data_IF_874379844131
#
_entry.id   IF_874379844131
#
_cell.length_a   1.000
_cell.length_b   1.000
_cell.length_c   1.000
_cell.angle_alpha   90.00
_cell.angle_beta   90.00
_cell.angle_gamma   90.00
#
_symmetry.space_group_name_H-M   'P 1'
#
loop_
_entity.id
_entity.type
_entity.pdbx_description
1 polymer ?
#
# COMPACT_ATOMS: atom_id res chain seq x y z
N UNK A 1 -5.13 16.51 -3.09
CA UNK A 1 -6.08 15.25 -1.95
C UNK A 1 -5.05 15.17 -1.20
N UNK A 2 -5.25 15.29 0.27
CA UNK A 2 -4.64 14.52 1.15
C UNK A 2 -4.99 13.75 2.07
N UNK A 3 -4.16 12.71 3.05
CA UNK A 3 -5.10 12.21 3.72
C UNK A 3 -5.05 12.69 4.66
N UNK A 4 -4.57 13.62 5.42
CA UNK A 4 -4.81 14.56 6.30
C UNK A 4 -5.30 15.62 6.45
N UNK A 5 -6.13 15.68 5.36
CA UNK A 5 -7.03 16.69 4.83
C UNK A 5 -8.79 16.38 4.82
N UNK A 6 -9.50 16.92 5.33
CA UNK A 6 -11.22 16.49 5.16
C UNK A 6 -11.38 17.22 3.47
N UNK A 7 -11.06 18.10 3.01
CA UNK A 7 -11.56 18.47 1.43
C UNK A 7 -10.04 18.68 0.77
N UNK A 8 -10.35 18.08 -0.36
CA UNK A 8 -9.27 18.52 -1.57
C UNK A 8 -8.77 20.11 -1.54
N UNK A 9 -7.67 20.34 -2.07
CA UNK A 9 -7.44 21.97 -2.11
C UNK A 9 -7.04 21.81 -3.78
N UNK A 10 -7.77 23.13 -4.52
CA UNK A 10 -7.18 23.44 -5.48
C UNK A 10 -5.62 23.88 -5.86
N UNK A 11 -5.03 23.34 -6.22
CA UNK A 11 -3.52 24.08 -6.36
C UNK A 11 -3.32 25.32 -7.64
N UNK A 12 -4.10 24.95 -8.72
CA UNK A 12 -4.12 25.47 -9.77
C UNK A 12 -5.76 25.61 -10.42
N UNK A 13 -6.00 26.53 -10.92
CA UNK A 13 -7.10 26.17 -11.98
C UNK A 13 -6.98 25.99 -13.17
N UNK A 14 -5.94 26.35 -13.98
CA UNK A 14 -5.11 25.03 -14.81
C UNK A 14 -4.93 23.94 -14.86
N UNK A 15 -4.37 23.72 -14.01
CA UNK A 15 -4.44 22.05 -13.00
C UNK A 15 -4.58 20.65 -14.47
N UNK A 16 -3.78 19.73 -14.84
CA UNK A 16 -4.19 19.16 -15.67
C UNK A 16 -4.59 17.69 -14.86
N UNK A 17 -3.90 17.59 -13.73
CA UNK A 17 -3.90 16.67 -12.72
C UNK A 17 -4.55 16.39 -11.42
N UNK A 18 -4.94 15.87 -10.67
CA UNK A 18 -5.21 15.57 -9.53
C UNK A 18 -4.33 14.49 -8.81
N UNK A 19 -3.88 15.34 -7.53
CA UNK A 19 -2.69 14.41 -6.73
C UNK A 19 -3.84 14.39 -5.51
N UNK A 20 -3.35 13.06 -5.40
CA UNK A 20 -3.53 12.19 -4.04
C UNK A 20 -2.66 11.32 -3.62
N UNK A 21 -1.79 11.80 -2.20
CA UNK A 21 -1.27 11.35 -1.50
C UNK A 21 -1.61 11.34 0.56
N UNK A 22 -0.43 10.25 0.88
CA UNK A 22 -0.47 10.28 2.31
C UNK A 22 0.65 10.28 2.37
N UNK A 23 1.43 11.95 3.19
CA UNK A 23 2.40 12.39 3.69
C UNK A 23 3.09 11.57 4.41
N UNK A 24 2.27 10.77 5.50
CA UNK A 24 3.46 10.30 6.09
C UNK A 24 2.38 8.52 6.48
N UNK A 25 2.49 7.68 5.55
CA UNK A 25 1.79 6.35 5.66
C UNK A 25 2.69 5.55 7.13
N UNK A 26 1.98 4.79 8.23
CA UNK A 26 2.36 4.40 9.28
C UNK A 26 2.99 5.52 10.42
N UNK A 27 2.58 6.93 10.25
CA UNK A 27 2.94 7.75 11.36
C UNK A 27 3.01 7.16 12.73
N UNK A 28 2.33 6.55 13.25
CA UNK A 28 2.15 6.15 14.20
C UNK A 28 3.38 4.98 14.94
N UNK A 29 4.29 4.73 13.78
CA UNK A 29 5.78 3.91 14.24
C UNK A 29 6.74 4.95 14.17
N UNK A 30 6.57 6.15 14.03
CA UNK A 30 8.29 7.11 13.91
C UNK A 30 8.55 6.74 15.18
N UNK A 31 7.97 7.27 16.38
CA UNK A 31 8.73 7.04 17.98
C UNK A 31 8.76 5.62 18.37
N UNK A 32 8.78 4.28 17.59
CA UNK A 32 9.46 3.23 17.74
C UNK A 32 10.40 3.06 16.42
N UNK A 33 10.13 3.91 15.56
CA UNK A 33 11.74 3.64 14.63
C UNK A 33 11.26 2.50 13.59
N UNK A 34 9.95 2.43 13.30
CA UNK A 34 9.76 1.50 12.05
C UNK A 34 9.60 2.25 11.15
N UNK A 35 10.08 1.37 9.65
CA UNK A 35 9.49 2.37 8.71
C UNK A 35 7.91 2.96 8.39
N UNK A 36 7.99 3.81 7.76
CA UNK A 36 7.63 4.87 7.46
C UNK A 36 7.34 5.06 6.12
N UNK A 37 6.49 5.45 5.23
CA UNK A 37 6.66 6.89 4.01
C UNK A 37 5.56 7.14 3.59
N UNK A 38 5.94 7.98 2.49
CA UNK A 38 5.17 8.64 1.64
C UNK A 38 4.41 7.92 0.66
N UNK A 39 3.03 7.89 0.55
CA UNK A 39 2.41 7.42 -0.63
C UNK A 39 1.42 8.50 -1.84
N UNK A 40 1.63 7.81 -3.43
CA UNK A 40 1.02 9.20 -3.85
C UNK A 40 0.61 8.39 -5.16
N UNK A 41 -0.77 9.16 -5.58
CA UNK A 41 -1.41 8.82 -6.78
C UNK A 41 -1.35 10.16 -7.61
N UNK A 42 -1.49 9.87 -9.22
CA UNK A 42 -1.74 10.82 -10.11
C UNK A 42 -2.50 10.71 -11.01
N UNK A 43 -3.89 11.33 -10.83
CA UNK A 43 -4.65 10.79 -12.14
C UNK A 43 -5.04 11.46 -12.97
N UNK A 44 -5.66 11.67 -14.38
CA UNK A 44 -5.92 12.80 -14.92
C UNK A 44 -7.01 13.45 -14.56
N UNK A 45 -7.03 15.23 -14.55
CA UNK A 45 -8.34 15.98 -14.09
C UNK A 45 -9.41 15.51 -15.27
N UNK A 46 -10.57 14.98 -14.69
CA UNK A 46 -11.59 15.14 -15.70
C UNK A 46 -12.43 16.27 -15.91
N UNK A 47 -13.12 16.60 -17.21
CA UNK A 47 -13.99 17.68 -17.82
C UNK A 47 -14.67 18.40 -16.91
N UNK A 48 -15.08 19.50 -16.67
CA UNK A 48 -15.82 20.09 -15.85
C UNK A 48 -15.18 20.52 -14.23
N UNK A 49 -16.00 20.99 -13.37
CA UNK A 49 -15.88 21.46 -12.10
C UNK A 49 -15.41 19.97 -11.84
N UNK A 50 -14.85 20.33 -10.60
CA UNK A 50 -14.38 19.46 -9.44
C UNK A 50 -14.97 19.43 -8.14
N UNK A 51 -15.48 17.88 -7.68
CA UNK A 51 -15.28 17.44 -6.66
C UNK A 51 -15.05 16.19 -5.96
N UNK A 52 -15.12 15.51 -4.92
CA UNK A 52 -14.41 14.44 -4.21
C UNK A 52 -14.60 13.23 -5.36
N UNK A 53 -15.87 13.17 -6.07
CA UNK A 53 -16.25 12.20 -6.83
C UNK A 53 -15.01 12.21 -8.24
N UNK A 54 -14.59 13.18 -8.51
CA UNK A 54 -13.10 13.42 -9.39
C UNK A 54 -12.49 12.54 -8.65
N UNK A 55 -12.48 12.14 -7.81
CA UNK A 55 -11.12 11.43 -7.55
C UNK A 55 -11.41 10.05 -7.38
N UNK A 56 -12.59 9.65 -7.97
CA UNK A 56 -12.83 8.52 -7.13
C UNK A 56 -12.49 7.48 -8.89
N UNK A 57 -11.54 7.68 -9.46
CA UNK A 57 -11.52 7.06 -11.04
C UNK A 57 -10.62 5.90 -10.25
N UNK A 58 -10.57 4.69 -11.19
CA UNK A 58 -10.26 3.45 -11.82
C UNK A 58 -8.53 3.44 -11.31
N UNK A 59 -8.29 2.41 -10.60
CA UNK A 59 -6.63 3.12 -10.37
C UNK A 59 -5.63 2.39 -11.91
N UNK A 60 -6.31 1.33 -12.97
CA UNK A 60 -5.81 1.59 -14.19
C UNK A 60 -5.77 3.07 -14.74
N UNK A 61 -6.57 4.09 -14.63
CA UNK A 61 -6.74 5.54 -14.91
C UNK A 61 -5.30 5.99 -14.44
N UNK A 62 -4.61 6.06 -13.38
CA UNK A 62 -3.68 6.12 -12.95
C UNK A 62 -2.41 6.88 -14.20
N UNK A 63 -2.49 8.03 -13.95
CA UNK A 63 -1.35 8.50 -14.74
C UNK A 63 0.55 8.07 -14.39
N UNK A 64 0.39 8.44 -13.15
CA UNK A 64 1.53 7.97 -12.07
C UNK A 64 1.45 7.36 -10.72
N UNK A 65 1.65 6.74 -10.14
CA UNK A 65 2.04 6.09 -8.72
C UNK A 65 3.29 6.08 -7.88
N UNK A 66 2.81 5.50 -6.81
CA UNK A 66 4.34 5.76 -6.23
C UNK A 66 4.31 5.84 -4.48
N UNK A 67 5.14 5.26 -4.14
CA UNK A 67 5.81 5.42 -2.33
C UNK A 67 7.21 5.75 -2.69
N UNK A 68 6.87 6.41 -1.05
CA UNK A 68 8.83 6.62 -0.43
C UNK A 68 8.84 5.86 0.58
N UNK A 69 9.40 4.98 0.50
CA UNK A 69 9.89 4.12 1.84
C UNK A 69 10.99 4.92 2.70
N UNK A 70 10.96 5.11 3.86
CA UNK A 70 11.74 5.87 5.11
C UNK A 70 11.87 4.66 6.28
N UNK A 71 12.91 3.76 5.10
CA UNK A 71 13.34 1.90 6.31
C UNK A 71 15.08 2.06 6.61
N UNK A 72 15.64 1.08 7.05
CA UNK A 72 16.96 0.55 6.61
C UNK A 72 17.68 0.92 5.28
N UNK A 73 16.97 1.22 4.49
CA UNK A 73 17.48 2.31 3.15
C UNK A 73 15.99 3.14 2.90
N UNK A 74 16.88 4.13 2.13
CA UNK A 74 15.56 5.20 1.48
C UNK A 74 14.96 4.94 0.36
N UNK A 75 14.48 3.98 -0.29
CA UNK A 75 13.60 4.05 -1.17
C UNK A 75 12.81 4.50 -2.05
N UNK A 76 12.43 4.59 -3.38
CA UNK A 76 11.42 5.54 -4.07
C UNK A 76 11.27 4.22 -4.93
N UNK A 77 9.75 3.71 -5.32
CA UNK A 77 9.44 3.22 -5.75
C UNK A 77 8.54 4.36 -7.06
N UNK A 78 8.33 4.20 -8.48
CA UNK A 78 7.48 4.62 -9.02
C UNK A 78 6.97 4.17 -10.00
N UNK A 79 5.93 4.08 -10.49
CA UNK A 79 4.77 3.47 -11.74
C UNK A 79 4.28 4.45 -12.14
N UNK A 80 4.76 3.91 -13.81
CA UNK A 80 4.03 4.71 -14.95
C UNK A 80 3.98 3.60 -15.97
N UNK A 81 3.28 4.07 -16.82
CA UNK A 81 2.38 3.59 -18.15
C UNK A 81 3.27 2.64 -18.46
N UNK A 82 4.62 2.52 -18.36
CA UNK A 82 5.77 1.46 -19.04
C UNK A 82 6.09 0.55 -17.98
N UNK A 83 5.59 0.86 -16.84
CA UNK A 83 6.06 0.02 -15.74
C UNK A 83 6.60 0.08 -14.34
N UNK A 84 7.56 -0.40 -13.38
CA UNK A 84 7.68 -0.05 -12.27
C UNK A 84 9.21 -0.12 -12.26
N UNK A 85 9.95 1.20 -11.56
CA UNK A 85 11.33 1.02 -10.86
C UNK A 85 11.63 1.32 -9.80
N UNK A 86 12.12 0.69 -9.12
CA UNK A 86 12.66 0.98 -7.79
C UNK A 86 14.28 1.75 -7.69
N UNK A 87 14.18 2.85 -6.98
CA UNK A 87 15.54 3.74 -6.62
C UNK A 87 15.52 3.25 -5.69
N UNK A 88 16.85 3.27 -5.35
CA UNK A 88 17.52 3.57 -3.55
C UNK A 88 18.41 5.15 -3.70
N UNK A 89 18.19 5.41 -2.42
CA UNK A 89 19.08 6.68 -2.02
C UNK A 89 20.10 6.01 -1.66
N UNK A 90 21.30 7.05 -2.57
CA UNK A 90 22.56 6.85 -2.36
C UNK A 90 23.25 7.59 -1.24
N UNK A 91 24.34 7.50 -0.80
CA UNK A 91 25.45 7.92 0.37
C UNK A 91 25.99 9.64 -0.24
N UNK A 92 25.71 9.62 -1.72
CA UNK A 92 25.81 11.11 -2.40
C UNK A 92 24.45 12.07 -1.99
N UNK A 93 23.47 11.43 -1.73
CA UNK A 93 21.90 11.79 -1.98
C UNK A 93 21.08 11.93 -2.87
N UNK A 94 21.67 11.03 -4.30
CA UNK A 94 21.09 10.72 -5.11
C UNK A 94 20.45 9.11 -4.87
N UNK A 95 19.35 9.13 -6.09
CA UNK A 95 18.68 8.51 -6.41
C UNK A 95 18.75 7.60 -7.41
N UNK A 96 19.46 6.64 -7.32
CA UNK A 96 20.13 4.84 -7.89
C UNK A 96 19.10 4.39 -8.62
N UNK A 97 18.33 3.88 -9.73
CA UNK A 97 17.52 2.81 -10.14
C UNK A 97 18.30 1.69 -10.05
N UNK A 98 17.97 1.15 -8.98
CA UNK A 98 18.64 -0.14 -8.66
C UNK A 98 17.64 -1.58 -8.86
N UNK A 99 16.46 -1.47 -9.63
CA UNK A 99 15.56 -2.68 -10.13
C UNK A 99 14.70 -2.13 -11.09
N UNK A 100 13.87 -2.55 -12.09
CA UNK A 100 13.59 -2.62 -13.11
C UNK A 100 12.09 -3.59 -13.58
N UNK A 101 10.86 -3.38 -13.40
CA UNK A 101 9.38 -4.02 -13.63
C UNK A 101 9.96 -5.09 -12.83
N UNK A 102 10.25 -4.93 -11.24
CA UNK A 102 9.94 -6.13 -10.65
C UNK A 102 8.81 -6.52 -10.34
N UNK A 103 8.75 -8.05 -10.77
CA UNK A 103 7.01 -9.03 -10.69
C UNK A 103 6.81 -9.85 -9.34
N UNK A 104 6.00 -9.33 -9.12
CA UNK A 104 4.89 -10.02 -7.88
C UNK A 104 4.78 -11.69 -7.97
N UNK A 105 5.05 -12.33 -7.33
CA UNK A 105 5.28 -13.57 -7.12
C UNK A 105 3.71 -14.28 -7.52
N UNK A 106 3.15 -14.71 -8.82
CA UNK A 106 1.61 -15.42 -8.29
C UNK A 106 1.92 -16.47 -6.96
N UNK A 107 2.40 -16.90 -6.08
CA UNK A 107 2.35 -18.11 -5.34
C UNK A 107 3.47 -17.53 -4.17
N UNK A 108 2.71 -17.39 -2.66
CA UNK A 108 3.32 -16.94 -1.74
C UNK A 108 3.29 -17.85 -0.63
N UNK A 109 4.10 -17.72 0.29
CA UNK A 109 3.87 -18.32 1.95
C UNK A 109 3.62 -16.78 2.91
N UNK A 110 3.56 -15.53 2.42
CA UNK A 110 3.69 -14.57 3.47
C UNK A 110 1.95 -14.20 2.91
N UNK A 111 1.52 -13.62 4.50
CA UNK A 111 0.24 -13.08 4.55
C UNK A 111 0.39 -11.44 5.43
N UNK A 112 -0.48 -10.81 5.50
CA UNK A 112 -0.26 -9.62 6.81
C UNK A 112 -1.89 -8.98 6.81
N UNK A 113 -2.08 -9.44 8.52
CA UNK A 113 -3.25 -8.91 8.71
C UNK A 113 -3.21 -8.86 10.37
N UNK A 114 -4.31 -7.62 10.65
CA UNK A 114 -4.15 -7.40 12.13
C UNK A 114 -4.65 -8.62 12.81
N UNK A 115 -4.38 -9.58 13.43
CA UNK A 115 -4.69 -10.58 14.30
C UNK A 115 -5.59 -10.13 15.34
N UNK A 116 -5.59 -8.87 16.09
CA UNK A 116 -6.19 -8.41 17.14
C UNK A 116 -7.05 -8.03 16.64
N UNK A 117 -8.01 -8.30 15.39
CA UNK A 117 -9.08 -8.28 15.07
C UNK A 117 -10.26 -9.15 14.99
N UNK A 118 -9.37 -10.60 15.00
CA UNK A 118 -9.94 -11.65 14.13
C UNK A 118 -11.34 -12.09 15.14
N UNK A 119 -11.66 -11.93 16.33
CA UNK A 119 -12.79 -11.88 17.08
C UNK A 119 -13.99 -10.99 16.80
N UNK A 120 -13.87 -10.27 15.18
CA UNK A 120 -14.82 -9.39 15.23
C UNK A 120 -14.80 -9.54 13.55
N UNK A 121 -14.17 -10.44 13.17
CA UNK A 121 -14.21 -10.69 11.74
C UNK A 121 -15.42 -11.83 11.53
N UNK A 122 -15.89 -11.72 10.16
CA UNK A 122 -17.10 -12.58 9.86
C UNK A 122 -16.65 -13.88 10.14
N UNK A 123 -17.82 -15.07 10.00
CA UNK A 123 -16.76 -16.12 9.84
C UNK A 123 -16.33 -16.49 8.87
N UNK A 124 -16.44 -16.60 7.72
CA UNK A 124 -15.22 -17.28 6.02
C UNK A 124 -14.11 -16.53 6.45
N UNK A 125 -13.67 -15.21 7.16
CA UNK A 125 -12.28 -14.89 6.95
C UNK A 125 -12.01 -15.21 8.42
N UNK A 126 -12.94 -15.53 9.42
CA UNK A 126 -11.68 -16.42 10.65
C UNK A 126 -11.67 -17.72 10.22
N UNK A 127 -12.36 -18.50 8.96
CA UNK A 127 -11.77 -19.77 8.61
C UNK A 127 -11.10 -19.79 7.82
N UNK A 128 -10.89 -18.78 6.79
CA UNK A 128 -9.19 -18.53 6.10
C UNK A 128 -8.43 -18.48 6.73
N UNK A 129 -8.16 -17.28 7.69
CA UNK A 129 -7.34 -17.18 8.63
C UNK A 129 -6.37 -18.32 9.48
N UNK A 130 -7.59 -19.63 10.29
CA UNK A 130 -7.44 -20.88 10.36
C UNK A 130 -6.68 -21.97 9.75
N UNK A 131 -7.08 -22.05 8.49
CA UNK A 131 -6.48 -22.29 7.61
C UNK A 131 -5.14 -22.12 6.96
N UNK A 132 -4.49 -20.79 7.33
CA UNK A 132 -3.30 -20.18 7.10
C UNK A 132 -2.52 -21.01 8.08
N UNK A 133 -3.03 -20.87 9.19
CA UNK A 133 -2.52 -20.98 10.70
C UNK A 133 -2.19 -22.48 10.43
N UNK A 134 -2.84 -23.52 10.52
CA UNK A 134 -2.73 -24.35 10.38
C UNK A 134 -2.13 -25.54 9.67
N UNK A 135 -0.99 -24.65 9.06
CA UNK A 135 0.23 -25.44 8.38
C UNK A 135 -0.02 -26.61 7.52
N UNK A 136 1.07 -27.04 7.22
CA UNK A 136 1.41 -28.57 6.90
C UNK A 136 0.23 -29.77 6.61
N UNK A 137 -0.50 -29.53 8.29
CA UNK A 137 -1.28 -30.65 8.86
C UNK A 137 -2.61 -30.04 8.15
N UNK A 138 -3.08 -28.87 7.60
CA UNK A 138 -4.09 -28.26 7.61
C UNK A 138 -4.67 -28.56 6.55
N UNK A 139 -5.52 -27.93 6.33
CA UNK A 139 -6.29 -28.31 4.34
C UNK A 139 -5.96 -27.95 3.51
N UNK A 140 -4.88 -26.87 3.35
CA UNK A 140 -3.77 -26.21 2.36
C UNK A 140 -2.35 -26.96 2.45
N UNK A 141 -2.18 -27.81 3.17
CA UNK A 141 -0.63 -28.53 3.47
C UNK A 141 0.32 -27.82 2.76
N UNK A 142 0.41 -26.40 3.55
CA UNK A 142 1.72 -25.55 3.16
C UNK A 142 1.88 -24.55 4.80
N UNK A 143 2.75 -24.92 4.95
CA UNK A 143 3.37 -23.26 6.58
C UNK A 143 3.21 -22.25 5.71
N UNK A 144 2.51 -21.62 6.18
CA UNK A 144 2.60 -19.97 6.40
C UNK A 144 2.84 -19.07 7.05
N UNK A 145 3.67 -17.87 6.41
CA UNK A 145 4.31 -16.92 7.72
C UNK A 145 3.52 -15.62 7.80
N UNK A 146 2.86 -15.11 8.95
CA UNK A 146 2.53 -13.75 9.32
C UNK A 146 3.71 -12.47 9.36
N UNK A 147 3.69 -11.34 8.46
CA UNK A 147 4.12 -10.62 8.02
C UNK A 147 2.98 -9.43 8.53
N UNK A 148 3.30 -8.31 9.81
CA UNK A 148 2.65 -7.35 10.35
C UNK A 148 3.42 -6.50 10.79
N UNK A 149 3.89 -5.30 9.86
CA UNK A 149 4.11 -4.01 10.08
C UNK A 149 3.45 -2.81 10.76
N UNK A 150 1.95 -2.79 10.38
CA UNK A 150 1.75 -2.05 10.78
C UNK A 150 1.63 -0.43 10.08
N UNK A 151 2.96 -0.93 8.77
CA UNK A 151 2.75 0.46 7.85
C UNK A 151 2.24 -0.45 6.53
N UNK A 152 1.32 0.83 5.87
CA UNK A 152 0.57 0.27 4.96
C UNK A 152 2.24 0.25 3.55
N UNK A 153 2.85 1.05 3.69
CA UNK A 153 3.77 1.16 2.46
C UNK A 153 5.34 0.58 2.73
N UNK A 154 5.49 -0.26 3.80
CA UNK A 154 6.14 -1.10 3.95
C UNK A 154 6.00 -2.78 3.82
N UNK A 155 4.42 -2.75 4.14
CA UNK A 155 3.28 -4.04 3.92
C UNK A 155 3.59 -3.92 1.90
N UNK A 156 3.26 -3.25 1.48
CA UNK A 156 3.40 -2.95 -0.19
C UNK A 156 4.68 -3.31 -0.46
N UNK A 157 5.52 -2.86 -0.50
CA UNK A 157 6.80 -2.75 -0.59
C UNK A 157 7.53 -4.38 -0.40
N UNK A 158 7.24 -5.01 0.78
CA UNK A 158 7.19 -6.37 1.10
C UNK A 158 6.83 -7.70 0.11
N UNK A 159 5.58 -6.69 -0.51
CA UNK A 159 4.43 -7.74 -1.39
C UNK A 159 5.57 -7.94 -2.43
N UNK A 160 5.21 -6.20 -3.16
CA UNK A 160 6.30 -5.98 -4.38
C UNK A 160 7.66 -7.14 -4.46
N UNK A 161 8.70 -7.13 -3.51
CA UNK A 161 9.74 -7.72 -3.60
C UNK A 161 9.63 -9.42 -3.53
N UNK A 162 9.07 -9.16 -3.00
CA UNK A 162 8.55 -11.03 -2.22
C UNK A 162 7.68 -12.00 -2.48
N UNK A 163 6.26 -11.16 -2.58
CA UNK A 163 5.05 -11.99 -2.63
C UNK A 163 4.16 -11.50 -1.13
N UNK A 164 3.01 -11.63 -1.26
CA UNK A 164 2.49 -11.99 0.10
C UNK A 164 0.86 -11.28 -0.24
N UNK A 165 0.24 -11.36 0.41
CA UNK A 165 -0.86 -10.09 0.58
C UNK A 165 -1.30 -10.14 2.02
N UNK A 166 -2.12 -8.68 1.67
CA UNK A 166 -2.08 -7.76 3.05
C UNK A 166 -3.76 -7.28 2.87
N UNK A 167 -4.28 -7.85 4.39
CA UNK A 167 -5.53 -8.16 4.16
C UNK A 167 -6.02 -7.11 5.36
N UNK A 168 -7.29 -6.35 4.83
CA UNK A 168 -8.06 -5.29 6.26
C UNK A 168 -9.28 -5.63 5.93
N UNK A 169 -9.67 -7.00 6.41
CA UNK A 169 -11.04 -7.67 5.82
C UNK A 169 -12.01 -6.28 7.06
N UNK A 170 -13.24 -6.06 6.44
CA UNK A 170 -14.29 -5.73 6.84
C UNK A 170 -15.04 -6.27 8.63
N UNK A 171 -14.44 -5.52 9.75
CA UNK A 171 -15.28 -6.14 11.07
C UNK A 171 -16.32 -5.50 11.55
N UNK A 172 -17.11 -6.63 11.98
CA UNK A 172 -18.11 -6.33 13.31
C UNK A 172 -18.39 -4.88 13.57
N UNK A 173 -17.15 -3.93 14.25
CA UNK A 173 -17.03 -2.88 14.64
C UNK A 173 -17.41 -2.05 13.76
N UNK A 174 -17.08 -1.83 12.52
CA UNK A 174 -17.28 -0.66 11.64
C UNK A 174 -17.86 -1.25 10.52
N UNK A 175 -19.07 -1.68 10.48
CA UNK A 175 -20.21 -1.87 9.09
C UNK A 175 -20.09 -0.84 7.83
N UNK A 176 -19.58 0.34 8.23
CA UNK A 176 -19.11 1.29 6.97
C UNK A 176 -18.32 1.11 6.19
N UNK A 177 -16.88 0.51 6.91
CA UNK A 177 -15.80 0.13 6.18
C UNK A 177 -16.14 -1.16 4.98
#
# INVERSE_FOLDING_TARGET
ASEEEEQFVPASDQGRYLVLFDPLDGSSNIDINISVGTIFSILEKPAGPLSAQSFLQSGRAQVASGYALYGPQTQLVLCLRHGVAVFTLDAGGQFVQTQLNPQIQQATREFAINMSNQRHWQPPMQQYIAELLAGETGPRGKNYNMRWVASMVAEIHRILMRGGIFMYPKDARDPAK
#
